data_IF_223393898552
#
_entry.id   IF_223393898552
#
_cell.length_a   1.000
_cell.length_b   1.000
_cell.length_c   1.000
_cell.angle_alpha   90.00
_cell.angle_beta   90.00
_cell.angle_gamma   90.00
#
_symmetry.space_group_name_H-M   'P 1'
#
loop_
_entity.id
_entity.type
_entity.pdbx_description
1 polymer ?
#
# COMPACT_ATOMS: atom_id res chain seq x y z
N UNK A 1 -1.91 -15.32 -9.36
CA UNK A 1 -2.51 -15.61 -7.89
C UNK A 1 -1.79 -14.69 -7.11
N UNK A 2 -2.74 -14.47 -5.83
CA UNK A 2 -2.62 -13.43 -5.03
C UNK A 2 -1.99 -14.22 -3.75
N UNK A 3 -0.44 -14.04 -4.09
CA UNK A 3 0.24 -14.45 -2.66
C UNK A 3 -0.08 -13.54 -1.43
N UNK A 4 0.26 -14.20 -0.31
CA UNK A 4 -0.54 -14.08 0.77
C UNK A 4 0.03 -12.57 0.88
N UNK A 5 1.08 -11.82 0.46
CA UNK A 5 1.85 -10.77 0.84
C UNK A 5 1.04 -9.94 0.21
N UNK A 6 0.39 -10.09 -0.88
CA UNK A 6 -0.68 -9.56 -1.08
C UNK A 6 -1.74 -8.81 -0.79
N UNK A 7 -2.28 -10.11 -0.35
CA UNK A 7 -3.90 -10.20 0.29
C UNK A 7 -3.78 -9.10 2.26
N UNK A 8 -2.30 -9.87 2.24
CA UNK A 8 -1.77 -8.85 3.67
C UNK A 8 -2.17 -6.84 3.50
N UNK A 9 -1.50 -6.60 2.06
CA UNK A 9 -1.13 -5.11 2.53
C UNK A 9 -2.71 -4.92 1.37
N UNK A 10 -3.28 -5.71 0.69
CA UNK A 10 -4.76 -5.27 0.38
C UNK A 10 -5.84 -4.67 1.56
N UNK A 11 -5.50 -5.58 2.55
CA UNK A 11 -6.35 -6.07 4.07
C UNK A 11 -5.61 -4.10 4.88
N UNK A 12 -4.17 -4.24 4.31
CA UNK A 12 -3.66 -3.18 5.30
C UNK A 12 -4.47 -1.78 4.83
N UNK A 13 -4.48 -1.85 3.81
CA UNK A 13 -4.91 -0.61 2.89
C UNK A 13 -5.88 -0.01 2.96
N UNK A 14 -7.19 -1.47 2.91
CA UNK A 14 -8.72 -1.46 3.22
C UNK A 14 -8.98 -1.05 4.43
N UNK A 15 -8.31 -1.31 5.73
CA UNK A 15 -8.23 -1.18 6.73
C UNK A 15 -8.09 0.49 7.31
N UNK A 16 -7.10 1.03 6.32
CA UNK A 16 -6.46 2.43 6.77
C UNK A 16 -6.98 3.53 6.39
N UNK A 17 -8.06 4.40 7.09
CA UNK A 17 -8.38 6.07 7.03
C UNK A 17 -7.50 7.08 6.28
N UNK A 18 -6.50 6.89 5.76
CA UNK A 18 -5.51 7.65 5.09
C UNK A 18 -4.24 6.97 4.60
N UNK A 19 -3.79 7.56 3.25
CA UNK A 19 -2.81 7.43 2.92
C UNK A 19 -1.39 7.05 3.58
N UNK A 20 -0.89 5.55 3.06
CA UNK A 20 0.71 5.06 4.17
C UNK A 20 1.66 5.28 3.54
N UNK A 21 2.81 5.16 4.07
CA UNK A 21 4.34 5.19 3.74
C UNK A 21 4.35 3.69 3.37
N UNK A 22 5.55 3.33 2.32
CA UNK A 22 5.82 1.63 2.27
C UNK A 22 6.57 1.22 4.08
N UNK A 23 6.81 2.12 5.19
CA UNK A 23 7.48 1.74 6.34
C UNK A 23 6.59 1.25 7.47
N UNK A 24 5.22 2.76 6.79
CA UNK A 24 4.29 1.83 7.75
C UNK A 24 3.36 0.84 7.50
N UNK A 25 3.45 0.45 6.14
CA UNK A 25 2.92 -0.77 5.87
C UNK A 25 3.48 -1.84 6.10
N UNK A 26 4.89 -1.80 6.10
CA UNK A 26 5.70 -2.72 6.44
C UNK A 26 5.86 -3.19 8.11
N UNK A 27 6.00 -1.76 8.85
CA UNK A 27 5.31 -2.24 10.20
C UNK A 27 4.07 -2.79 10.68
N UNK A 28 2.92 -2.47 9.92
CA UNK A 28 1.84 -3.11 10.13
C UNK A 28 2.09 -4.73 9.58
N UNK A 29 2.89 -4.81 9.10
CA UNK A 29 2.76 -6.67 8.54
C UNK A 29 3.44 -7.43 8.84
N UNK A 30 4.94 -6.77 9.95
CA UNK A 30 5.15 -7.24 10.76
C UNK A 30 4.52 -8.21 11.58
N UNK A 31 3.41 -7.84 12.31
CA UNK A 31 2.13 -8.34 13.07
C UNK A 31 1.96 -9.72 12.30
N UNK A 32 2.37 -9.92 10.99
CA UNK A 32 1.59 -11.10 10.30
C UNK A 32 2.70 -11.87 9.98
N UNK A 33 4.05 -11.40 9.62
CA UNK A 33 5.39 -12.44 9.07
C UNK A 33 6.10 -11.40 9.11
N UNK A 34 7.54 -11.75 8.52
CA UNK A 34 8.92 -11.07 8.21
C UNK A 34 8.80 -10.55 7.15
N UNK A 35 8.38 -9.39 6.53
CA UNK A 35 9.20 -8.66 5.91
C UNK A 35 9.47 -8.11 5.28
N UNK A 36 10.67 -7.63 4.42
CA UNK A 36 12.05 -6.66 3.89
C UNK A 36 10.81 -5.78 3.54
N UNK A 37 11.30 -4.32 3.90
CA UNK A 37 10.49 -3.04 3.29
C UNK A 37 10.71 -3.61 1.79
N UNK A 38 11.96 -3.77 1.19
CA UNK A 38 12.43 -4.21 -0.45
C UNK A 38 11.17 -4.83 -0.73
N UNK A 39 10.82 -6.09 -0.28
CA UNK A 39 9.70 -6.84 -1.30
C UNK A 39 8.49 -6.46 -0.68
N UNK A 40 8.02 -5.64 0.45
CA UNK A 40 6.83 -4.87 0.66
C UNK A 40 6.91 -3.74 -0.87
N UNK A 41 7.48 -2.83 -1.16
CA UNK A 41 7.98 -2.03 -2.00
C UNK A 41 7.72 -2.58 -3.39
N UNK A 42 8.69 -3.62 -4.33
CA UNK A 42 8.31 -4.05 -5.34
C UNK A 42 6.59 -4.82 -5.23
N UNK A 43 5.71 -5.75 -4.06
CA UNK A 43 4.72 -5.79 -4.32
C UNK A 43 3.85 -4.88 -4.60
N UNK A 44 3.82 -3.62 -3.73
CA UNK A 44 3.27 -2.29 -3.62
C UNK A 44 3.22 -1.72 -5.18
N UNK A 45 4.10 -1.89 -5.68
CA UNK A 45 4.13 -1.58 -7.23
C UNK A 45 3.27 -2.44 -8.21
N UNK A 46 3.82 -3.64 -8.07
CA UNK A 46 2.81 -4.69 -8.66
C UNK A 46 1.03 -4.42 -8.88
N UNK A 47 0.95 -4.60 -7.44
CA UNK A 47 -0.59 -4.30 -7.00
C UNK A 47 -1.04 -2.53 -7.66
N UNK A 48 0.03 -1.82 -7.87
CA UNK A 48 -0.28 -0.35 -8.32
C UNK A 48 -0.16 -0.69 -10.24
N UNK A 49 0.40 -1.11 -10.81
CA UNK A 49 0.64 -1.89 -12.22
C UNK A 49 -0.86 -2.73 -12.58
N UNK A 50 -1.33 -4.01 -11.92
CA UNK A 50 -2.19 -4.22 -11.72
C UNK A 50 -3.64 -3.28 -11.45
N UNK A 51 -3.28 -2.15 -11.16
CA UNK A 51 -4.45 -1.17 -10.36
C UNK A 51 -5.80 -1.95 -9.42
N UNK A 52 -4.84 -2.15 -8.57
CA UNK A 52 -5.25 -3.29 -7.27
C UNK A 52 -5.39 -1.94 -6.35
N UNK A 53 -4.74 -0.91 -6.40
CA UNK A 53 -4.24 -0.03 -5.70
C UNK A 53 -4.21 1.21 -5.87
N UNK A 54 -3.75 2.72 -5.28
CA UNK A 54 -2.84 3.81 -5.77
C UNK A 54 -1.57 4.00 -5.15
N UNK A 55 -1.14 4.53 -5.93
CA UNK A 55 -0.11 5.15 -5.05
C UNK A 55 0.64 6.42 -5.61
N UNK A 56 1.19 7.62 -4.88
CA UNK A 56 1.87 8.12 -5.69
C UNK A 56 3.68 9.02 -5.02
N UNK A 57 4.53 9.11 -5.53
CA UNK A 57 6.28 9.16 -5.26
C UNK A 57 6.24 10.92 -4.66
N UNK A 58 6.21 11.55 -3.41
CA UNK A 58 6.10 12.98 -3.05
C UNK A 58 7.50 12.68 -3.15
N UNK A 59 7.74 14.15 -3.95
CA UNK A 59 9.27 14.85 -3.45
C UNK A 59 9.62 15.65 -4.62
N UNK A 60 10.03 17.40 -3.96
CA UNK A 60 11.65 17.10 -3.59
C UNK A 60 11.77 17.29 -2.25
N UNK A 61 12.18 16.77 -1.23
CA UNK A 61 12.30 16.69 0.00
C UNK A 61 12.61 14.82 0.44
N UNK A 62 12.11 14.40 1.19
CA UNK A 62 11.96 13.08 1.97
C UNK A 62 11.89 12.13 1.11
N UNK A 63 11.62 12.50 -0.31
CA UNK A 63 11.32 11.31 -1.59
C UNK A 63 10.42 9.85 -0.55
N UNK A 64 9.79 9.96 -0.23
CA UNK A 64 8.53 8.92 -0.29
C UNK A 64 7.72 8.70 -1.29
N UNK A 65 6.94 7.39 -1.51
CA UNK A 65 6.20 6.63 -2.05
C UNK A 65 5.04 6.66 -0.59
N UNK A 66 3.57 7.37 -1.14
CA UNK A 66 2.55 7.06 -0.56
C UNK A 66 1.32 6.32 -0.72
N UNK A 67 0.88 5.44 -0.84
CA UNK A 67 -0.29 4.42 -1.27
C UNK A 67 -1.87 4.65 -0.36
N UNK A 68 -2.48 4.04 -0.93
CA UNK A 68 -4.01 4.03 -0.74
C UNK A 68 -4.88 2.94 -1.35
N UNK A 69 -5.90 2.79 -0.82
CA UNK A 69 -7.29 1.45 -1.89
C UNK A 69 -7.95 2.31 -2.94
N UNK A 70 -7.90 1.88 -4.03
CA UNK A 70 -8.11 2.67 -5.28
C UNK A 70 -9.73 3.64 -5.49
N UNK A 71 -10.12 3.41 -4.22
CA UNK A 71 -11.44 3.93 -4.30
C UNK A 71 -11.59 5.08 -2.44
N UNK A 72 -10.40 5.39 -2.05
CA UNK A 72 -10.10 5.87 -1.29
C UNK A 72 -10.91 7.76 -1.30
N UNK A 73 -10.71 7.87 -2.64
CA UNK A 73 -11.35 9.73 -2.34
C UNK A 73 -12.58 9.48 -3.64
N UNK A 74 -13.21 8.50 -3.68
CA UNK A 74 -14.58 8.56 -4.61
C UNK A 74 -15.21 9.08 -3.56
N UNK A 75 -15.72 10.91 -3.51
CA UNK A 75 -16.67 11.56 -3.09
C UNK A 75 -18.28 11.21 -3.52
N UNK A 76 -19.28 10.65 -2.88
CA UNK A 76 -20.70 10.65 -3.16
C UNK A 76 -20.80 9.89 -4.58
N UNK A 77 -21.04 8.57 -4.53
CA UNK A 77 -21.83 8.05 -5.25
C UNK A 77 -23.16 8.39 -4.34
N UNK A 78 -24.25 8.80 -4.39
CA UNK A 78 -25.28 9.21 -3.98
C UNK A 78 -26.10 7.97 -4.50
#
# INVERSE_FOLDING_TARGET
MDDELSKAILHTLSAADEPLETKEIEANLKKSGNHTRTKVFYRLNMLRGDGKIKGKFSGPGKGVWIWWRIDAFRRGAK
#
